data_IF_334656012202
#
_entry.id   IF_334656012202
#
_cell.length_a   1.000
_cell.length_b   1.000
_cell.length_c   1.000
_cell.angle_alpha   90.00
_cell.angle_beta   90.00
_cell.angle_gamma   90.00
#
_symmetry.space_group_name_H-M   'P 1'
#
loop_
_entity.id
_entity.type
_entity.pdbx_description
1 polymer ?
#
# COMPACT_ATOMS: atom_id res chain seq x y z
N UNK A 1 -30.87 -7.10 -21.35
CA UNK A 1 -30.08 -8.39 -20.46
C UNK A 1 -28.86 -8.11 -21.71
N UNK A 2 -27.53 -7.71 -21.38
CA UNK A 2 -26.47 -7.66 -21.75
C UNK A 2 -25.76 -8.80 -21.50
N UNK A 3 -26.04 -9.96 -20.87
CA UNK A 3 -25.03 -10.94 -20.58
C UNK A 3 -24.25 -10.83 -19.59
N UNK A 4 -24.27 -9.08 -18.73
CA UNK A 4 -23.57 -8.99 -17.33
C UNK A 4 -24.16 -10.25 -16.35
N UNK A 5 -23.17 -10.29 -15.53
CA UNK A 5 -22.88 -11.27 -14.07
C UNK A 5 -23.20 -10.14 -12.98
N UNK A 6 -24.03 -9.76 -12.44
CA UNK A 6 -24.59 -9.27 -11.29
C UNK A 6 -24.26 -9.81 -9.83
N UNK A 7 -23.45 -9.31 -9.46
CA UNK A 7 -23.01 -9.79 -7.86
C UNK A 7 -23.62 -8.85 -6.37
N UNK A 8 -24.61 -9.32 -6.20
CA UNK A 8 -25.25 -8.19 -5.08
C UNK A 8 -24.73 -8.62 -3.86
N UNK A 9 -24.08 -7.94 -2.93
CA UNK A 9 -24.46 -7.46 -1.85
C UNK A 9 -25.46 -7.24 -0.86
N UNK A 10 -25.78 -7.76 0.26
CA UNK A 10 -26.93 -7.68 0.95
C UNK A 10 -27.21 -6.46 1.75
N UNK A 11 -26.08 -5.90 1.75
CA UNK A 11 -25.64 -4.18 2.32
C UNK A 11 -24.58 -3.72 1.94
N UNK A 12 -24.03 -2.38 1.96
CA UNK A 12 -22.78 -1.89 1.54
C UNK A 12 -21.86 -2.16 2.62
N UNK A 13 -21.27 -3.15 2.26
CA UNK A 13 -19.59 -3.62 3.11
C UNK A 13 -18.19 -3.03 2.64
N UNK A 14 -17.98 -1.74 1.52
CA UNK A 14 -17.22 -1.26 0.92
C UNK A 14 -16.78 -1.36 0.21
N UNK A 15 -15.82 -0.57 -0.74
CA UNK A 15 -15.25 -0.69 -1.71
C UNK A 15 -14.68 -2.00 -2.16
N UNK A 16 -13.44 -2.20 -1.17
CA UNK A 16 -12.74 -3.19 -0.92
C UNK A 16 -13.65 -4.69 -1.36
N UNK A 17 -14.86 -4.66 -0.98
CA UNK A 17 -15.78 -6.08 -0.40
C UNK A 17 -16.21 -6.10 -2.06
N UNK A 18 -16.25 -5.20 -3.08
CA UNK A 18 -16.46 -5.03 -4.36
C UNK A 18 -15.04 -5.60 -4.86
N UNK A 19 -14.04 -5.13 -4.79
CA UNK A 19 -12.98 -5.77 -5.41
C UNK A 19 -12.94 -6.82 -5.37
N UNK A 20 -13.00 -7.75 -3.99
CA UNK A 20 -12.82 -8.87 -3.34
C UNK A 20 -13.59 -9.90 -4.22
N UNK A 21 -14.99 -9.39 -4.71
CA UNK A 21 -16.06 -10.21 -5.31
C UNK A 21 -15.58 -10.20 -6.72
N UNK A 22 -15.10 -9.50 -7.04
CA UNK A 22 -14.44 -9.08 -8.38
C UNK A 22 -13.53 -10.05 -8.58
N UNK A 23 -12.67 -10.13 -7.76
CA UNK A 23 -11.43 -11.27 -7.80
C UNK A 23 -11.84 -12.67 -7.64
N UNK A 24 -12.63 -13.05 -6.89
CA UNK A 24 -13.03 -14.23 -6.40
C UNK A 24 -13.76 -14.52 -7.78
N UNK A 25 -14.74 -14.06 -7.98
CA UNK A 25 -15.06 -14.19 -9.76
C UNK A 25 -14.64 -14.02 -10.52
N UNK A 26 -13.37 -13.75 -10.90
CA UNK A 26 -12.81 -14.18 -11.94
C UNK A 26 -12.00 -15.12 -11.97
N UNK A 27 -11.67 -15.17 -10.43
CA UNK A 27 -10.92 -17.03 -10.13
C UNK A 27 -12.25 -18.08 -10.62
N UNK A 28 -13.10 -17.89 -10.40
CA UNK A 28 -14.28 -18.99 -10.77
C UNK A 28 -14.35 -19.11 -11.95
N UNK A 29 -14.24 -18.09 -12.92
CA UNK A 29 -14.30 -18.00 -13.96
C UNK A 29 -13.38 -18.40 -15.05
N UNK A 30 -11.99 -18.67 -14.49
CA UNK A 30 -10.59 -18.69 -14.40
C UNK A 30 -10.31 -17.25 -15.90
N UNK A 31 -10.54 -16.46 -15.65
CA UNK A 31 -9.63 -15.37 -16.19
C UNK A 31 -9.00 -14.91 -16.84
N UNK A 32 -8.40 -14.54 -17.68
CA UNK A 32 -6.92 -14.91 -18.35
C UNK A 32 -6.43 -13.35 -17.96
N UNK A 33 -7.49 -12.07 -18.08
CA UNK A 33 -7.23 -10.73 -17.84
C UNK A 33 -8.31 -10.45 -16.92
N UNK A 34 -8.00 -9.58 -15.87
CA UNK A 34 -9.06 -9.03 -14.92
C UNK A 34 -8.61 -7.18 -15.09
N UNK A 35 -9.94 -6.70 -15.52
CA UNK A 35 -9.76 -5.18 -15.71
C UNK A 35 -10.85 -4.92 -14.57
N UNK A 36 -10.57 -4.07 -13.85
CA UNK A 36 -11.16 -3.04 -12.89
C UNK A 36 -11.48 -1.80 -13.43
N UNK A 37 -12.98 -1.49 -13.14
CA UNK A 37 -13.32 -0.18 -14.13
C UNK A 37 -14.32 0.72 -13.12
N UNK A 38 -14.52 1.93 -12.98
CA UNK A 38 -15.25 2.45 -12.48
C UNK A 38 -16.08 2.83 -13.02
N UNK A 39 -17.67 2.55 -12.76
CA UNK A 39 -18.93 2.61 -13.55
C UNK A 39 -19.12 3.82 -13.48
N UNK A 40 -18.81 4.93 -13.30
CA UNK A 40 -19.51 6.53 -12.48
C UNK A 40 -19.03 7.04 -14.04
N UNK A 41 -18.69 7.31 -15.08
CA UNK A 41 -18.35 7.35 -16.42
C UNK A 41 -17.45 8.94 -16.42
N UNK A 42 -16.08 8.36 -15.12
CA UNK A 42 -15.02 9.21 -15.43
C UNK A 42 -13.85 8.17 -16.07
N UNK A 43 -14.42 7.21 -16.38
CA UNK A 43 -13.35 6.43 -17.27
C UNK A 43 -13.57 6.67 -18.94
N UNK A 44 -12.94 6.53 -19.56
CA UNK A 44 -12.73 5.80 -21.46
C UNK A 44 -12.95 4.89 -20.91
N UNK A 45 -13.95 3.60 -21.95
CA UNK A 45 -13.25 2.38 -22.29
C UNK A 45 -12.62 2.08 -23.37
N UNK A 46 -11.79 3.05 -23.92
CA UNK A 46 -11.14 3.02 -25.12
C UNK A 46 -9.86 2.80 -24.36
N UNK A 47 -9.48 3.21 -23.10
CA UNK A 47 -8.20 2.98 -22.38
C UNK A 47 -8.01 1.55 -21.60
N UNK A 48 -9.44 1.08 -22.08
CA UNK A 48 -8.82 -0.55 -21.63
C UNK A 48 -8.02 -1.21 -22.60
N UNK A 49 -7.80 -1.17 -23.58
CA UNK A 49 -6.64 -1.36 -24.56
C UNK A 49 -5.69 -1.14 -23.91
N UNK A 50 -5.64 -0.13 -23.59
CA UNK A 50 -3.92 0.61 -22.89
C UNK A 50 -3.78 0.02 -21.85
N UNK A 51 -4.77 -0.45 -21.19
CA UNK A 51 -4.32 -0.88 -19.55
C UNK A 51 -3.70 -2.83 -19.79
N UNK A 52 -4.47 -3.41 -20.64
CA UNK A 52 -4.49 -4.67 -21.24
C UNK A 52 -3.43 -5.14 -21.66
N UNK A 53 -2.66 -4.16 -23.10
CA UNK A 53 -1.64 -4.59 -24.05
C UNK A 53 -0.51 -4.49 -22.67
N UNK A 54 0.05 -3.90 -22.27
CA UNK A 54 1.60 -4.35 -21.12
C UNK A 54 0.97 -5.96 -20.86
N UNK A 55 0.01 -6.31 -20.86
CA UNK A 55 0.06 -7.95 -19.86
C UNK A 55 0.50 -8.79 -21.39
N UNK A 56 -0.70 -8.40 -22.00
CA UNK A 56 -0.61 -9.48 -23.38
C UNK A 56 0.93 -9.73 -23.80
N UNK A 57 1.76 -8.23 -23.71
CA UNK A 57 3.19 -8.25 -24.30
C UNK A 57 4.11 -8.69 -23.57
N UNK A 58 3.36 -9.77 -22.15
CA UNK A 58 4.23 -10.14 -21.24
C UNK A 58 5.21 -9.31 -20.62
N UNK A 59 5.01 -8.01 -20.35
CA UNK A 59 5.99 -6.21 -20.24
C UNK A 59 5.52 -6.33 -18.52
N UNK A 60 4.07 -6.85 -18.05
CA UNK A 60 3.65 -6.23 -16.85
C UNK A 60 2.70 -7.37 -16.24
N UNK A 61 2.67 -7.54 -14.73
CA UNK A 61 1.32 -8.40 -13.96
C UNK A 61 0.14 -7.93 -13.88
N UNK A 62 0.70 -6.49 -13.58
CA UNK A 62 -0.13 -5.21 -13.32
C UNK A 62 0.09 -4.27 -14.15
N UNK A 63 -1.09 -3.75 -14.56
CA UNK A 63 -1.21 -2.06 -15.20
C UNK A 63 -1.86 -1.46 -14.39
N UNK A 64 -1.40 -0.25 -14.05
CA UNK A 64 -2.41 1.21 -13.53
C UNK A 64 -2.46 1.83 -14.47
N UNK A 65 -4.15 1.97 -14.88
CA UNK A 65 -4.56 3.49 -15.59
C UNK A 65 -3.86 4.87 -14.55
N UNK A 66 -2.30 5.39 -14.70
CA UNK A 66 -2.33 6.58 -13.87
C UNK A 66 -3.01 7.89 -14.33
N UNK A 67 -3.21 8.73 -13.59
CA UNK A 67 -3.86 10.06 -14.16
C UNK A 67 -2.85 11.15 -13.85
N UNK A 68 -1.80 10.63 -13.68
CA UNK A 68 -0.52 11.70 -13.20
C UNK A 68 1.06 11.37 -14.08
N UNK A 69 0.76 9.66 -14.65
CA UNK A 69 2.06 9.77 -15.75
C UNK A 69 2.30 10.90 -16.69
N UNK A 70 1.24 11.57 -17.81
CA UNK A 70 1.99 12.19 -19.02
C UNK A 70 0.92 14.01 -18.39
N UNK A 71 0.02 13.64 -17.46
CA UNK A 71 -0.65 14.80 -17.89
C UNK A 71 -0.22 15.33 -15.96
N UNK A 72 0.41 16.80 -16.06
CA UNK A 72 0.42 17.67 -15.00
C UNK A 72 -0.57 18.49 -14.53
N UNK A 73 -1.23 18.37 -15.53
CA UNK A 73 -3.00 19.48 -15.17
C UNK A 73 -4.17 18.24 -15.09
N UNK A 74 -3.71 17.30 -14.09
CA UNK A 74 -5.08 16.61 -13.13
C UNK A 74 -6.09 17.93 -12.91
N UNK A 75 -7.46 18.14 -13.44
CA UNK A 75 -8.54 18.56 -12.70
C UNK A 75 -8.86 18.47 -11.25
N UNK A 76 -8.15 17.73 -10.67
CA UNK A 76 -8.70 17.31 -9.64
C UNK A 76 -8.12 18.28 -8.16
N UNK A 77 -9.53 19.05 -7.00
CA UNK A 77 -8.63 19.54 -5.99
C UNK A 77 -7.39 19.17 -5.65
N UNK A 78 -6.38 20.29 -5.21
CA UNK A 78 -5.33 20.16 -4.66
C UNK A 78 -5.03 19.92 -3.51
N UNK A 79 -5.70 19.34 -2.56
CA UNK A 79 -5.77 18.47 -1.57
C UNK A 79 -6.17 16.93 -1.88
N UNK A 80 -6.79 16.81 -2.76
CA UNK A 80 -6.95 15.73 -3.53
C UNK A 80 -5.67 14.93 -3.72
N UNK A 81 -4.92 15.68 -4.93
CA UNK A 81 -3.75 15.12 -5.35
C UNK A 81 -2.49 15.24 -4.33
N UNK A 82 -2.48 16.14 -3.30
CA UNK A 82 -1.72 16.37 -2.24
C UNK A 82 -1.40 14.97 -1.32
N UNK A 83 -3.29 14.44 -1.12
CA UNK A 83 -3.39 12.92 -0.45
C UNK A 83 -2.87 11.84 -1.21
N UNK A 84 -2.79 11.48 -2.92
CA UNK A 84 -2.59 10.81 -3.44
C UNK A 84 -1.31 10.97 -3.65
N UNK A 85 -0.52 11.94 -4.00
CA UNK A 85 0.68 11.74 -3.94
C UNK A 85 1.58 11.02 -2.29
N UNK A 86 1.11 12.16 -1.40
CA UNK A 86 1.43 11.35 -0.03
C UNK A 86 0.56 9.73 -0.39
N UNK A 87 0.39 9.31 -0.18
CA UNK A 87 -0.03 7.67 -0.21
C UNK A 87 0.42 6.94 -1.08
N UNK A 88 0.94 7.42 -2.18
CA UNK A 88 1.67 7.08 -3.11
C UNK A 88 3.12 6.74 -3.02
N UNK A 89 3.89 7.93 -2.14
CA UNK A 89 4.82 8.24 -1.70
C UNK A 89 5.64 7.39 -0.82
N UNK A 90 3.98 7.05 0.25
CA UNK A 90 4.56 5.82 0.88
C UNK A 90 4.62 4.64 0.35
N UNK A 91 3.23 3.94 -0.39
CA UNK A 91 3.57 2.96 -0.86
C UNK A 91 4.16 2.71 -1.83
N UNK A 92 5.29 3.75 -2.67
CA UNK A 92 6.26 3.60 -3.30
C UNK A 92 7.58 2.99 -2.59
N UNK A 93 7.53 3.32 -0.97
CA UNK A 93 8.78 2.99 -0.40
C UNK A 93 8.66 0.93 -0.09
N UNK A 94 8.10 0.76 -0.28
CA UNK A 94 7.64 -0.95 -0.25
C UNK A 94 7.60 -1.43 -1.94
N UNK A 95 7.89 -0.86 -2.95
CA UNK A 95 7.73 -1.40 -4.38
C UNK A 95 9.02 -0.88 -4.76
N UNK A 96 9.56 -2.15 -6.01
CA UNK A 96 10.20 -2.27 -6.67
C UNK A 96 10.39 -1.41 -7.74
N UNK A 97 9.57 -1.18 -8.30
CA UNK A 97 9.36 -0.10 -9.52
C UNK A 97 8.20 1.04 -8.88
N UNK A 98 8.60 2.49 -9.33
CA UNK A 98 7.89 3.49 -8.80
C UNK A 98 6.92 3.43 -9.40
N UNK A 99 5.56 4.28 -8.68
CA UNK A 99 4.27 4.32 -9.59
C UNK A 99 4.14 6.02 -8.69
N UNK A 100 3.07 6.57 -9.92
CA UNK A 100 2.90 7.90 -9.83
C UNK A 100 1.24 8.09 -9.18
N UNK A 101 0.31 6.88 -9.33
CA UNK A 101 -0.71 6.47 -8.92
C UNK A 101 -1.43 5.44 -8.04
N UNK A 102 -1.34 5.20 -7.09
CA UNK A 102 -1.18 4.10 -6.24
C UNK A 102 -2.55 4.01 -5.88
N UNK A 103 -3.57 4.82 -6.17
CA UNK A 103 -4.71 5.15 -6.25
C UNK A 103 -6.10 5.26 -7.11
N UNK A 104 -5.31 4.92 -8.31
CA UNK A 104 -6.06 4.27 -9.72
C UNK A 104 -7.24 3.15 -9.13
N UNK A 105 -8.20 3.26 -9.66
CA UNK A 105 -8.74 1.80 -9.19
C UNK A 105 -8.79 1.21 -10.83
N UNK A 106 -8.61 1.84 -12.30
CA UNK A 106 -8.90 1.54 -13.30
C UNK A 106 -7.26 0.89 -13.48
N UNK A 107 -7.59 -0.73 -13.33
CA UNK A 107 -6.22 -1.66 -13.28
C UNK A 107 -7.14 -2.83 -14.46
N UNK A 108 -5.44 -3.53 -14.72
CA UNK A 108 -5.67 -4.68 -15.06
C UNK A 108 -4.67 -5.53 -14.58
N UNK A 109 -4.93 -6.93 -14.27
CA UNK A 109 -4.36 -7.57 -13.64
C UNK A 109 -4.51 -8.89 -14.92
N UNK A 110 -3.13 -10.18 -14.42
CA UNK A 110 -3.08 -11.23 -15.54
C UNK A 110 -3.82 -12.56 -14.66
N UNK A 111 -3.53 -13.41 -14.96
CA UNK A 111 -3.62 -14.67 -14.59
C UNK A 111 -3.08 -15.17 -13.35
N UNK A 112 -1.77 -14.98 -13.26
CA UNK A 112 -1.21 -15.05 -12.33
C UNK A 112 -1.38 -14.11 -11.15
N UNK A 113 -1.89 -13.38 -11.16
CA UNK A 113 -2.10 -12.31 -9.80
C UNK A 113 -3.35 -12.34 -9.76
N UNK A 114 -4.25 -12.84 -10.28
CA UNK A 114 -5.80 -13.17 -9.89
C UNK A 114 -5.80 -13.74 -9.16
N UNK A 115 -4.92 -15.35 -9.40
CA UNK A 115 -4.86 -16.80 -8.85
C UNK A 115 -4.18 -16.59 -7.80
N UNK A 116 -3.16 -16.10 -7.57
CA UNK A 116 -2.46 -15.69 -6.36
C UNK A 116 -2.30 -14.92 -5.20
N UNK A 117 -2.87 -13.39 -5.81
CA UNK A 117 -3.70 -12.79 -4.66
C UNK A 117 -4.57 -12.80 -4.29
N UNK A 118 -4.90 -12.91 -3.11
CA UNK A 118 -6.10 -12.52 -1.68
C UNK A 118 -6.18 -11.28 -1.19
N UNK A 119 -6.96 -10.35 -2.37
CA UNK A 119 -6.67 -8.89 -1.28
C UNK A 119 -8.00 -9.26 -0.18
N UNK A 120 -7.41 -8.66 1.03
CA UNK A 120 -8.11 -8.67 2.93
C UNK A 120 -8.65 -7.18 2.82
N UNK A 121 -8.57 -6.45 2.69
CA UNK A 121 -9.21 -5.10 2.89
C UNK A 121 -10.91 -4.33 2.23
N UNK A 122 -11.22 -4.08 3.12
CA UNK A 122 -12.77 -4.08 2.95
C UNK A 122 -13.23 -2.73 2.23
N UNK A 123 -11.94 -1.43 2.86
CA UNK A 123 -12.03 -0.19 2.73
C UNK A 123 -11.71 0.16 1.33
N UNK A 124 -10.80 1.21 1.20
CA UNK A 124 -10.73 1.97 0.30
C UNK A 124 -8.89 1.84 0.38
N UNK A 125 -8.21 0.97 1.32
CA UNK A 125 -7.15 0.66 1.68
C UNK A 125 -6.33 -0.51 0.72
N UNK A 126 -7.55 -1.71 0.05
CA UNK A 126 -7.41 -2.28 -0.56
C UNK A 126 -6.60 -1.79 -2.05
N UNK A 127 -6.58 -0.89 -2.47
CA UNK A 127 -5.85 -0.29 -3.87
C UNK A 127 -4.32 -0.21 -3.79
N UNK A 128 -4.00 0.20 -2.24
CA UNK A 128 -2.49 -0.28 -1.92
C UNK A 128 -2.46 -1.50 -1.62
N UNK A 129 -3.24 -2.20 -0.54
CA UNK A 129 -2.66 -3.48 -0.17
C UNK A 129 -2.55 -4.30 -2.00
N UNK A 130 -3.29 -4.34 -2.18
CA UNK A 130 -3.07 -5.53 -3.93
C UNK A 130 -1.34 -5.23 -4.16
N UNK A 131 -1.34 -4.09 -4.42
CA UNK A 131 0.09 -3.35 -4.80
C UNK A 131 1.05 -3.88 -3.92
N UNK A 132 1.32 -3.36 -2.64
CA UNK A 132 1.81 -4.14 -1.75
C UNK A 132 2.37 -5.84 -1.71
N UNK A 133 1.31 -6.31 -1.74
CA UNK A 133 1.19 -7.94 -1.51
C UNK A 133 2.08 -7.88 -2.90
N UNK A 134 1.26 -7.40 -4.32
CA UNK A 134 2.19 -7.90 -5.45
C UNK A 134 3.83 -7.68 -5.73
N UNK A 135 4.24 -6.53 -5.37
CA UNK A 135 5.78 -6.34 -5.33
C UNK A 135 5.96 -7.03 -4.31
N UNK A 136 5.82 -7.86 -2.78
CA UNK A 136 6.02 -8.66 -2.56
C UNK A 136 6.22 -10.32 -2.85
N UNK A 137 5.15 -10.31 -3.95
CA UNK A 137 5.44 -11.94 -4.69
C UNK A 137 6.06 -11.47 -5.81
N UNK A 138 6.94 -10.47 -6.30
CA UNK A 138 7.79 -10.34 -6.86
C UNK A 138 6.93 -10.04 -8.39
N UNK A 139 5.74 -9.54 -8.30
CA UNK A 139 4.92 -9.60 -9.44
C UNK A 139 5.25 -7.70 -10.10
N UNK A 140 5.40 -7.82 -11.84
CA UNK A 140 6.02 -6.58 -12.22
C UNK A 140 4.57 -5.79 -11.97
N UNK A 141 5.27 -4.46 -11.75
CA UNK A 141 3.98 -3.31 -11.99
C UNK A 141 4.42 -2.42 -13.12
N UNK A 142 3.44 -1.88 -13.92
CA UNK A 142 3.62 -1.23 -14.91
C UNK A 142 2.47 -0.26 -14.95
N UNK A 143 2.75 1.44 -15.15
CA UNK A 143 1.87 2.16 -15.47
C UNK A 143 1.43 2.48 -16.86
N UNK A 144 0.08 3.19 -17.55
CA UNK A 144 0.01 3.86 -18.65
C UNK A 144 -0.97 5.02 -17.85
N UNK A 145 -0.75 6.13 -19.21
CA UNK A 145 -1.32 7.38 -18.80
C UNK A 145 -2.77 6.79 -19.51
N UNK A 146 -4.17 7.59 -18.72
CA UNK A 146 -5.52 7.63 -18.78
C UNK A 146 -6.00 9.32 -18.73
N UNK A 147 -7.03 9.22 -19.04
CA UNK A 147 -7.39 10.64 -19.32
C UNK A 147 -8.89 10.43 -18.27
N UNK A 148 -9.32 10.95 -17.27
CA UNK A 148 -10.59 10.91 -16.21
C UNK A 148 -10.86 12.30 -16.93
N UNK A 149 -12.35 11.77 -16.52
CA UNK A 149 -13.08 12.94 -17.22
C UNK A 149 -14.00 13.53 -15.91
N UNK A 150 -13.72 14.74 -14.99
CA UNK A 150 -14.35 15.51 -13.77
C UNK A 150 -15.32 16.09 -14.49
N UNK A 151 -16.37 15.38 -14.64
CA UNK A 151 -17.70 16.47 -14.91
C UNK A 151 -18.35 16.03 -13.83
N UNK A 152 -18.93 16.90 -12.52
CA UNK A 152 -19.93 16.77 -11.66
C UNK A 152 -19.27 17.12 -10.38
N UNK A 153 -20.35 16.86 -9.44
CA UNK A 153 -20.14 16.96 -8.10
C UNK A 153 -20.47 15.13 -7.58
N UNK A 154 -19.14 14.34 -7.98
CA UNK A 154 -19.33 13.12 -7.87
C UNK A 154 -18.99 12.25 -6.47
N UNK A 155 -18.19 13.67 -5.95
CA UNK A 155 -17.58 12.89 -3.69
C UNK A 155 -18.82 12.94 -3.28
N UNK A 156 -19.12 11.67 -2.45
CA UNK A 156 -20.40 11.62 -1.36
C UNK A 156 -19.20 11.40 -0.26
N UNK A 157 -18.16 11.16 -0.13
CA UNK A 157 -17.69 11.24 1.11
C UNK A 157 -16.79 12.82 1.72
N UNK A 158 -16.40 12.63 2.55
CA UNK A 158 -15.44 13.42 3.60
C UNK A 158 -14.04 13.08 3.11
N UNK A 159 -13.55 14.19 2.20
CA UNK A 159 -12.13 13.77 1.56
C UNK A 159 -11.09 13.69 3.03
N UNK A 160 -11.14 14.26 4.15
CA UNK A 160 -10.25 14.14 4.95
C UNK A 160 -10.19 12.76 6.09
N UNK A 161 -11.17 12.47 5.90
CA UNK A 161 -11.59 11.16 6.94
C UNK A 161 -11.16 9.64 6.08
N UNK A 162 -11.60 10.32 4.40
CA UNK A 162 -11.50 8.84 3.53
C UNK A 162 -9.71 9.12 3.47
N UNK A 163 -9.15 10.12 3.19
CA UNK A 163 -7.69 9.80 3.19
C UNK A 163 -7.06 9.54 3.93
N UNK A 164 -7.32 10.25 5.37
CA UNK A 164 -6.58 8.89 6.57
C UNK A 164 -7.18 7.76 6.82
N UNK A 165 -8.07 7.17 6.33
CA UNK A 165 -8.49 5.81 6.33
C UNK A 165 -7.40 4.93 5.68
N UNK A 166 -7.19 5.34 4.06
CA UNK A 166 -6.40 5.08 3.26
C UNK A 166 -5.41 5.10 3.76
N UNK A 167 -4.25 5.81 4.18
CA UNK A 167 -3.01 6.11 4.95
C UNK A 167 -2.92 5.22 6.14
N UNK A 168 -3.75 5.06 6.88
CA UNK A 168 -3.77 4.09 8.41
C UNK A 168 -3.89 2.70 7.85
N UNK A 169 -4.49 2.55 6.99
CA UNK A 169 -4.25 0.68 6.09
C UNK A 169 -3.34 0.60 5.11
N UNK A 170 -2.90 1.68 4.63
CA UNK A 170 -1.45 1.32 3.99
C UNK A 170 -0.12 1.58 4.63
N UNK A 171 -0.04 2.24 5.54
CA UNK A 171 1.02 2.02 6.62
C UNK A 171 0.75 0.20 7.67
N UNK A 172 -0.62 -0.03 7.93
CA UNK A 172 -0.55 -0.84 8.12
C UNK A 172 0.07 -2.22 7.39
N UNK A 173 -0.41 -2.04 6.21
CA UNK A 173 0.27 -3.27 5.19
C UNK A 173 1.26 -2.87 5.38
N UNK A 174 1.88 -2.48 5.36
CA UNK A 174 3.40 -1.58 5.39
C UNK A 174 4.55 -2.47 6.16
N UNK A 175 3.63 -2.21 7.47
CA UNK A 175 4.19 -2.74 8.53
C UNK A 175 4.41 -4.21 8.93
N UNK A 176 3.18 -5.57 7.95
CA UNK A 176 2.87 -6.34 8.04
C UNK A 176 4.01 -7.06 7.37
N UNK A 177 3.77 -6.96 5.92
CA UNK A 177 4.42 -7.03 4.80
C UNK A 177 6.05 -6.96 4.89
N UNK A 178 6.62 -5.70 5.59
CA UNK A 178 7.92 -4.94 5.41
C UNK A 178 8.30 -4.89 7.29
N UNK A 179 8.11 -5.95 7.70
CA UNK A 179 8.91 -5.81 9.26
C UNK A 179 9.86 -4.88 9.69
N UNK A 180 11.01 -5.78 8.87
CA UNK A 180 11.71 -5.42 9.15
C UNK A 180 12.15 -3.55 8.93
N UNK A 181 12.03 -3.75 8.10
CA UNK A 181 12.08 -2.22 7.37
C UNK A 181 11.54 -1.19 8.42
N UNK A 182 10.37 -1.65 8.46
CA UNK A 182 8.98 -0.85 8.85
C UNK A 182 9.63 -0.24 10.47
N UNK A 183 10.18 -1.30 11.34
CA UNK A 183 10.24 -1.44 12.36
C UNK A 183 11.70 -1.33 12.94
N UNK A 184 12.78 -2.30 11.98
CA UNK A 184 14.02 -2.65 12.59
C UNK A 184 14.68 -1.82 11.98
N UNK A 185 14.59 -0.96 11.02
CA UNK A 185 15.65 0.27 10.56
C UNK A 185 14.78 1.43 11.68
N UNK A 186 14.02 2.24 12.34
CA UNK A 186 14.00 2.59 13.80
C UNK A 186 14.62 2.35 14.88
N UNK A 187 14.53 0.83 14.97
CA UNK A 187 15.09 0.61 16.00
C UNK A 187 16.37 0.59 16.03
N UNK A 188 17.82 0.26 14.93
CA UNK A 188 18.87 0.90 15.18
C UNK A 188 19.19 1.81 15.29
N UNK A 189 18.12 3.08 15.06
CA UNK A 189 18.13 4.32 15.05
C UNK A 189 18.45 4.54 16.45
N UNK A 190 17.02 3.83 16.92
CA UNK A 190 16.64 4.09 18.47
C UNK A 190 18.43 3.71 19.59
N UNK A 191 18.68 2.73 19.09
CA UNK A 191 19.56 1.82 20.01
C UNK A 191 21.00 2.59 19.98
N UNK A 192 21.27 3.58 18.32
CA UNK A 192 22.37 4.29 18.09
C UNK A 192 22.30 5.54 19.38
N UNK A 193 21.42 6.21 19.03
CA UNK A 193 20.84 7.10 19.66
C UNK A 193 21.08 7.16 21.23
N UNK A 194 20.35 5.75 21.96
CA UNK A 194 20.87 5.71 22.81
C UNK A 194 22.44 4.96 23.70
N UNK A 195 23.06 4.75 22.76
CA UNK A 195 24.27 4.19 22.75
C UNK A 195 24.96 5.55 23.34
N UNK A 196 24.39 6.51 21.75
CA UNK A 196 25.44 7.81 22.45
C UNK A 196 24.95 8.42 23.57
N UNK A 197 24.13 8.69 24.37
CA UNK A 197 23.27 9.56 25.35
C UNK A 197 23.73 8.49 26.49
N UNK A 198 24.18 7.27 26.53
CA UNK A 198 25.01 6.58 27.21
C UNK A 198 26.26 6.81 27.27
N UNK A 199 26.80 7.15 26.57
CA UNK A 199 28.48 7.39 26.56
C UNK A 199 28.44 8.89 26.88
N UNK A 200 27.75 9.38 26.81
CA UNK A 200 27.49 10.64 27.21
C UNK A 200 27.90 10.78 28.45
N UNK A 201 26.24 9.90 29.16
CA UNK A 201 26.24 10.13 30.53
C UNK A 201 27.64 9.50 31.37
N UNK A 202 28.22 8.32 30.87
CA UNK A 202 29.41 7.77 31.36
C UNK A 202 30.53 8.92 31.65
N UNK A 203 30.64 9.79 30.62
CA UNK A 203 31.65 10.95 30.41
C UNK A 203 31.27 12.03 31.37
N UNK A 204 30.42 12.13 31.24
CA UNK A 204 29.95 13.23 32.06
C UNK A 204 30.12 12.79 34.02
N UNK A 205 29.63 11.35 34.20
CA UNK A 205 29.52 11.12 35.68
C UNK A 205 31.56 10.88 36.35
N UNK A 206 31.97 10.51 35.01
CA UNK A 206 33.90 10.21 35.13
C UNK A 206 34.51 11.66 35.16
N UNK A 207 34.11 12.67 35.14
CA UNK A 207 34.34 13.95 35.22
C UNK A 207 33.66 15.04 36.30
N UNK A 208 32.76 14.54 36.82
CA UNK A 208 32.05 15.49 37.75
C UNK A 208 31.60 14.75 38.96
N UNK A 209 31.70 13.19 38.68
CA UNK A 209 31.31 11.94 39.91
C UNK A 209 29.50 11.65 40.15
N UNK A 210 28.97 12.57 39.45
CA UNK A 210 27.41 12.60 39.74
C UNK A 210 26.70 11.84 38.29
N UNK A 211 25.61 11.44 38.45
CA UNK A 211 24.44 11.28 37.04
C UNK A 211 24.16 12.05 36.38
N UNK A 212 24.34 12.36 35.29
CA UNK A 212 23.30 13.12 34.99
C UNK A 212 21.57 12.96 34.67
N UNK A 213 20.70 13.26 35.81
CA UNK A 213 19.83 12.11 35.13
C UNK A 213 19.14 12.44 34.06
N UNK A 214 18.86 13.43 33.47
CA UNK A 214 18.48 13.66 31.96
C UNK A 214 18.78 13.15 30.86
N UNK A 215 20.14 12.82 30.81
CA UNK A 215 21.02 12.30 29.97
C UNK A 215 20.87 10.54 30.16
N UNK A 216 21.02 10.42 31.72
CA UNK A 216 20.80 8.98 31.83
C UNK A 216 19.34 8.28 31.76
N UNK A 217 18.29 9.24 31.42
CA UNK A 217 17.16 8.92 31.39
C UNK A 217 16.56 8.72 29.69
N UNK A 218 16.94 9.56 28.98
CA UNK A 218 17.02 9.31 27.25
C UNK A 218 17.65 8.63 27.07
N UNK A 219 19.21 8.36 27.49
CA UNK A 219 19.46 6.40 27.16
C UNK A 219 18.66 6.03 27.15
N UNK A 220 18.12 5.35 28.94
CA UNK A 220 17.59 4.48 29.30
C UNK A 220 16.12 4.36 28.04
N UNK A 221 15.51 5.32 28.07
CA UNK A 221 14.34 5.88 27.72
C UNK A 221 14.43 5.29 25.70
N UNK A 222 15.15 6.09 25.24
CA UNK A 222 15.96 5.40 23.68
C UNK A 222 16.39 3.68 23.30
N UNK A 223 16.91 3.43 24.26
CA UNK A 223 17.22 2.24 24.40
C UNK A 223 15.94 0.82 24.46
N UNK A 224 15.64 1.19 25.50
CA UNK A 224 13.99 0.45 25.81
C UNK A 224 13.03 0.60 24.44
N UNK A 225 12.62 1.91 24.14
CA UNK A 225 11.85 1.87 22.87
C UNK A 225 12.79 0.94 21.13
N UNK A 226 14.20 0.94 21.19
CA UNK A 226 15.17 0.37 20.76
C UNK A 226 14.60 -1.40 20.40
N UNK A 227 14.33 -1.77 22.12
CA UNK A 227 14.27 -3.17 22.47
C UNK A 227 12.91 -3.75 21.70
N UNK A 228 12.00 -2.69 22.43
CA UNK A 228 10.29 -2.92 22.05
C UNK A 228 10.47 -3.55 20.56
N UNK A 229 10.68 -2.37 19.66
CA UNK A 229 11.07 -2.43 18.29
C UNK A 229 11.38 -3.55 17.55
N UNK A 230 12.94 -3.91 18.05
CA UNK A 230 13.73 -5.09 17.66
C UNK A 230 12.71 -6.33 18.07
N UNK A 231 12.27 -6.72 19.54
CA UNK A 231 10.93 -7.91 19.22
C UNK A 231 10.53 -8.15 18.69
N UNK A 232 9.30 -6.80 18.60
CA UNK A 232 8.03 -6.41 17.16
C UNK A 232 8.73 -7.05 16.19
N UNK A 233 9.41 -6.25 15.56
CA UNK A 233 10.11 -6.94 14.33
C UNK A 233 10.51 -8.44 14.35
N UNK A 234 11.44 -9.22 15.17
CA UNK A 234 11.33 -10.25 14.98
C UNK A 234 9.88 -11.13 15.05
N UNK A 235 8.51 -11.00 15.75
CA UNK A 235 7.70 -11.79 16.20
C UNK A 235 7.02 -11.47 15.05
N UNK A 236 7.04 -10.21 14.41
CA UNK A 236 6.01 -9.99 13.05
C UNK A 236 6.78 -10.46 12.20
N UNK A 237 7.82 -10.05 11.83
CA UNK A 237 9.00 -11.47 10.69
C UNK A 237 8.80 -12.55 10.76
N UNK A 238 8.67 -13.70 12.40
CA UNK A 238 8.44 -14.94 12.27
C UNK A 238 6.85 -15.61 11.67
N UNK A 239 6.03 -14.43 12.12
CA UNK A 239 4.78 -14.85 12.12
C UNK A 239 4.65 -14.93 10.78
N UNK A 240 4.52 -13.76 9.60
CA UNK A 240 4.53 -13.58 8.35
C UNK A 240 5.17 -14.58 7.44
N UNK A 241 6.56 -15.25 8.28
CA UNK A 241 7.33 -16.17 7.36
C UNK A 241 6.48 -17.51 7.47
N UNK A 242 5.80 -18.01 8.66
CA UNK A 242 4.68 -18.66 9.06
C UNK A 242 3.93 -18.72 8.31
N UNK A 243 3.08 -18.07 8.03
CA UNK A 243 2.01 -17.96 7.11
C UNK A 243 2.47 -17.77 5.59
N UNK A 244 3.09 -17.48 5.22
CA UNK A 244 3.95 -17.67 3.54
C UNK A 244 4.20 -19.12 3.28
N UNK A 245 4.90 -19.63 4.40
CA UNK A 245 5.55 -20.98 4.03
C UNK A 245 3.82 -22.26 4.27
N UNK A 246 3.03 -21.47 4.99
CA UNK A 246 1.45 -22.36 5.10
C UNK A 246 0.76 -22.32 3.71
N UNK A 247 0.64 -21.44 2.97
CA UNK A 247 0.13 -21.07 1.76
C UNK A 247 0.15 -22.00 0.50
N UNK A 248 1.76 -22.44 0.74
CA UNK A 248 2.74 -22.95 -0.18
C UNK A 248 2.56 -24.30 0.01
N UNK A 249 2.07 -24.76 0.50
CA UNK A 249 1.60 -26.22 1.02
C UNK A 249 0.31 -26.85 0.96
#
# INVERSE_FOLDING_TARGET
KLGAVVINHPKNLGYGSGIRSIFQKAKEIDSDILVTFDADGQHQVEDIKKVVEPILKNKADIVIGSRFLENKNVSAPEYRKIGIKLITKVTNSTLKEKITDSQSGFRAYNKDVITKLDPGDVGMGISTEILIKASSHGFKIAEVPINILYEGNTSTHNPVSHGTSVLLSTIKYISIEHPLKFYGIPSLIFFAVGLTFTFLSVQYYAEIGRLNTNLTLVAAGTILIGVILIITTILLYSLVSVVREGKTR
#
